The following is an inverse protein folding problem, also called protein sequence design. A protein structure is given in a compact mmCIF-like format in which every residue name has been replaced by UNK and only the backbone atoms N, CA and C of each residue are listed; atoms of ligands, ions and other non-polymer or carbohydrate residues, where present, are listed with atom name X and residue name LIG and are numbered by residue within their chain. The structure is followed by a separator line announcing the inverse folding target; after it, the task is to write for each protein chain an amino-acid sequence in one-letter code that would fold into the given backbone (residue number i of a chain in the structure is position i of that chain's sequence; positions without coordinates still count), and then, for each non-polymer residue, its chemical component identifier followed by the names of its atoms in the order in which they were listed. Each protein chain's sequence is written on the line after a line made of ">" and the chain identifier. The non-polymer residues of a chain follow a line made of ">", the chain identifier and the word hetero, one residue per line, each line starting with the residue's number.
data_IF_412442280532
#
_entry.id   IF_412442280532
#
_cell.length_a   1.000
_cell.length_b   1.000
_cell.length_c   1.000
_cell.angle_alpha   90.00
_cell.angle_beta   90.00
_cell.angle_gamma   90.00
#
_symmetry.space_group_name_H-M   'P 1'
#
loop_
_entity.id
_entity.type
_entity.pdbx_description
1 polymer ?
#
# COMPACT_ATOMS: atom_id res chain seq x y z
N UNK A 1 -0.27 -20.85 -9.09
CA UNK A 1 -0.48 -19.72 -9.14
C UNK A 1 0.91 -18.96 -9.29
N UNK A 2 0.95 -17.81 -10.55
CA UNK A 2 1.62 -17.13 -10.92
C UNK A 2 1.15 -15.92 -10.09
N UNK A 3 2.74 -15.03 -9.63
CA UNK A 3 2.21 -13.62 -9.40
C UNK A 3 3.48 -12.71 -10.17
N UNK A 4 2.59 -11.40 -10.62
CA UNK A 4 3.54 -11.01 -11.27
C UNK A 4 3.39 -9.29 -10.55
N UNK A 5 4.63 -8.67 -10.11
CA UNK A 5 4.63 -7.31 -9.44
C UNK A 5 4.76 -6.58 -10.54
N UNK A 6 4.66 -5.20 -10.77
CA UNK A 6 4.81 -3.89 -11.28
C UNK A 6 4.64 -3.52 -10.26
N UNK A 7 6.01 -2.33 -10.12
CA UNK A 7 6.50 -1.61 -8.68
C UNK A 7 6.74 -0.05 -10.18
N UNK A 8 6.10 0.88 -9.83
CA UNK A 8 6.15 2.27 -10.37
C UNK A 8 6.57 3.24 -9.09
N UNK A 9 7.86 3.76 -8.83
CA UNK A 9 8.72 4.76 -7.92
C UNK A 9 8.11 6.13 -9.15
N UNK A 10 7.36 7.29 -8.31
CA UNK A 10 7.27 8.35 -8.23
C UNK A 10 7.89 9.23 -7.68
N UNK A 11 9.04 9.57 -7.96
CA UNK A 11 10.16 10.59 -7.51
C UNK A 11 9.15 12.27 -7.12
N UNK A 12 9.41 12.58 -5.70
CA UNK A 12 8.62 13.85 -5.57
C UNK A 12 9.82 14.74 -4.73
N UNK A 13 9.24 15.95 -5.14
CA UNK A 13 10.69 16.84 -4.16
C UNK A 13 10.56 16.59 -2.82
N UNK A 14 11.73 16.98 -2.74
CA UNK A 14 12.50 16.94 -0.53
C UNK A 14 12.30 15.77 0.16
N UNK A 15 12.98 14.47 -0.87
CA UNK A 15 13.21 13.08 -0.43
C UNK A 15 12.16 12.56 -0.18
N UNK A 16 10.89 13.09 -0.77
CA UNK A 16 9.29 12.35 -0.87
C UNK A 16 9.58 11.48 -2.03
N UNK A 17 8.42 10.27 -2.01
CA UNK A 17 8.63 9.69 -3.37
C UNK A 17 7.00 8.71 -3.19
N UNK A 18 6.15 8.42 -4.03
CA UNK A 18 5.45 7.46 -3.98
C UNK A 18 5.63 6.20 -4.62
N UNK A 19 5.51 5.24 -4.13
CA UNK A 19 5.61 3.98 -4.86
C UNK A 19 3.98 3.08 -5.08
N UNK A 20 3.98 3.21 -6.15
CA UNK A 20 3.03 2.02 -6.43
C UNK A 20 3.28 0.51 -6.85
N UNK A 21 1.95 -0.07 -6.52
CA UNK A 21 1.76 -1.23 -7.05
C UNK A 21 0.85 -2.15 -7.21
N UNK A 22 0.69 -2.71 -8.68
CA UNK A 22 0.07 -3.59 -9.09
C UNK A 22 0.68 -5.61 -8.97
N UNK A 23 -0.25 -6.39 -8.34
CA UNK A 23 -0.15 -7.33 -8.10
C UNK A 23 -1.08 -7.74 -9.00
N UNK A 24 -0.43 -8.62 -10.03
CA UNK A 24 -1.68 -9.59 -10.76
C UNK A 24 -1.30 -11.31 -10.57
N UNK A 25 -2.17 -11.62 -9.78
CA UNK A 25 -2.28 -13.04 -9.20
C UNK A 25 -2.92 -13.98 -10.41
N UNK A 26 -2.43 -14.73 -10.80
CA UNK A 26 -2.99 -15.72 -12.12
C UNK A 26 -3.09 -17.30 -11.79
N UNK A 27 -4.38 -17.51 -11.15
CA UNK A 27 -4.76 -19.12 -11.60
C UNK A 27 -4.24 -19.99 -13.02
N UNK A 28 -2.73 -19.88 -12.78
CA UNK A 28 -2.57 -21.09 -14.37
C UNK A 28 -3.21 -22.67 -14.39
N UNK A 29 -2.78 -23.00 -13.28
CA UNK A 29 -3.04 -24.89 -13.44
C UNK A 29 -4.16 -25.29 -12.56
N UNK A 30 -5.35 -24.32 -12.88
CA UNK A 30 -6.48 -24.95 -11.85
C UNK A 30 -6.87 -23.18 -11.23
N UNK A 31 -8.06 -24.17 -10.37
CA UNK A 31 -9.05 -22.61 -9.83
C UNK A 31 -8.22 -22.95 -8.52
N UNK A 32 -7.52 -21.41 -7.89
CA UNK A 32 -6.99 -21.30 -6.25
C UNK A 32 -8.51 -20.52 -6.06
N UNK A 33 -8.29 -20.90 -4.46
CA UNK A 33 -9.15 -20.20 -3.13
C UNK A 33 -7.90 -19.53 -2.07
N UNK A 34 -8.31 -18.50 -2.23
CA UNK A 34 -7.63 -17.60 -1.31
C UNK A 34 -8.64 -17.56 -0.09
N UNK A 35 -8.25 -17.97 1.11
CA UNK A 35 -9.04 -18.41 2.46
C UNK A 35 -9.12 -17.28 2.91
N UNK A 36 -9.97 -17.34 4.09
CA UNK A 36 -10.14 -15.91 4.95
C UNK A 36 -9.37 -15.83 5.63
N UNK A 37 -8.43 -14.56 5.56
CA UNK A 37 -7.20 -14.19 6.31
C UNK A 37 -7.63 -12.70 6.91
N UNK A 38 -7.25 -12.76 8.31
CA UNK A 38 -6.87 -11.01 8.74
C UNK A 38 -5.83 -10.20 8.62
N UNK A 39 -5.07 -10.96 7.27
CA UNK A 39 -3.62 -10.39 6.70
C UNK A 39 -4.54 -10.17 4.83
N UNK A 40 -3.41 -8.93 4.81
CA UNK A 40 -3.81 -8.43 2.95
C UNK A 40 -2.34 -9.20 2.67
N UNK A 41 -2.47 -9.25 1.26
CA UNK A 41 -1.62 -9.71 0.28
C UNK A 41 -0.26 -8.84 0.19
N UNK A 42 -0.58 -7.14 0.64
CA UNK A 42 0.66 -6.71 0.62
C UNK A 42 0.12 -6.00 2.26
N UNK A 43 1.65 -5.84 2.74
CA UNK A 43 1.64 -5.14 4.02
C UNK A 43 3.03 -4.61 4.44
N UNK A 44 2.97 -3.35 5.24
CA UNK A 44 4.55 -2.85 5.50
C UNK A 44 4.29 -3.22 7.15
N UNK A 45 5.67 -2.79 7.17
CA UNK A 45 5.89 -2.44 8.66
C UNK A 45 7.19 -1.21 8.79
N UNK A 46 6.38 -0.34 9.25
CA UNK A 46 7.60 1.34 9.31
C UNK A 46 8.68 0.57 10.49
N UNK A 47 9.25 1.84 10.59
CA UNK A 47 10.45 1.61 11.00
C UNK A 47 10.24 1.94 12.82
N UNK A 48 11.06 0.96 13.61
CA UNK A 48 10.67 0.66 15.10
C UNK A 48 10.24 1.97 15.80
N UNK A 49 10.96 3.40 15.53
CA UNK A 49 10.83 4.67 15.80
C UNK A 49 9.49 5.11 15.37
N UNK A 50 8.86 5.03 14.20
CA UNK A 50 7.78 5.22 13.70
C UNK A 50 6.71 4.73 14.26
N UNK A 51 7.23 3.43 15.24
CA UNK A 51 5.81 2.72 15.62
C UNK A 51 5.13 3.67 16.49
N UNK A 52 4.12 3.04 17.34
CA UNK A 52 3.25 3.35 18.31
C UNK A 52 3.66 2.86 19.61
N UNK A 53 4.25 1.65 19.62
CA UNK A 53 4.40 0.80 20.53
C UNK A 53 5.45 1.11 20.93
N UNK A 54 6.95 0.98 20.07
CA UNK A 54 7.95 1.31 20.36
C UNK A 54 8.90 2.77 20.02
N UNK A 55 8.19 3.46 19.50
CA UNK A 55 8.27 5.01 19.72
C UNK A 55 7.25 5.74 19.76
N UNK A 56 6.93 6.85 19.07
CA UNK A 56 5.99 7.67 19.52
C UNK A 56 5.14 8.30 18.21
N UNK A 57 5.07 7.29 17.41
CA UNK A 57 4.48 7.41 16.44
C UNK A 57 2.95 7.04 16.40
N UNK A 58 2.07 7.63 15.38
CA UNK A 58 0.46 7.42 15.39
C UNK A 58 -0.09 6.62 14.36
N UNK A 59 -0.90 5.97 14.36
CA UNK A 59 -1.69 5.55 13.00
C UNK A 59 -3.43 6.02 13.24
N UNK A 60 -2.99 6.71 12.02
CA UNK A 60 -4.63 7.53 11.54
C UNK A 60 -5.22 6.73 10.12
N UNK A 61 -6.84 6.92 10.08
CA UNK A 61 -7.02 6.50 8.75
C UNK A 61 -7.94 7.47 7.86
N UNK A 62 -8.45 7.02 6.56
CA UNK A 62 -9.35 7.73 5.99
C UNK A 62 -10.40 8.56 6.89
N UNK A 63 -11.26 7.73 7.57
CA UNK A 63 -12.54 7.67 8.68
C UNK A 63 -12.27 8.48 9.42
N UNK A 64 -10.98 9.33 10.25
CA UNK A 64 -10.47 10.09 11.00
C UNK A 64 -10.01 9.38 11.88
N UNK A 65 -10.26 7.79 12.22
CA UNK A 65 -10.19 6.82 13.62
C UNK A 65 -8.27 7.09 14.05
N UNK A 66 -8.10 6.82 15.13
CA UNK A 66 -6.20 6.92 15.55
C UNK A 66 -6.34 5.97 16.34
N UNK A 67 -5.39 4.85 16.29
CA UNK A 67 -4.94 3.76 16.85
C UNK A 67 -5.32 3.04 16.71
N UNK A 68 -4.52 1.68 16.75
CA UNK A 68 -4.83 0.29 16.57
C UNK A 68 -6.61 0.08 16.49
N UNK A 69 -6.51 -0.12 18.67
CA UNK A 69 -8.19 -0.29 19.34
C UNK A 69 -9.21 0.25 18.13
N UNK A 70 -9.12 1.07 17.54
CA UNK A 70 -10.23 1.87 16.64
C UNK A 70 -10.43 1.39 15.61
N UNK A 71 -8.86 1.37 15.14
CA UNK A 71 -9.09 0.78 13.08
C UNK A 71 -9.03 -0.29 13.22
N UNK A 72 -8.60 -1.06 14.13
CA UNK A 72 -8.40 -2.84 13.69
C UNK A 72 -9.39 -3.59 13.40
N UNK A 73 -9.73 -4.01 11.85
CA UNK A 73 -10.89 -4.60 11.27
C UNK A 73 -12.01 -3.72 10.79
N UNK A 74 -11.99 -2.66 10.71
CA UNK A 74 -12.72 -1.29 10.32
C UNK A 74 -12.29 -0.94 8.75
N UNK A 75 -13.45 -0.56 7.75
CA UNK A 75 -12.65 -0.29 6.83
C UNK A 75 -12.41 1.42 6.89
N UNK A 76 -11.07 1.21 5.85
CA UNK A 76 -10.36 2.70 5.40
C UNK A 76 -10.39 2.19 4.19
N UNK A 77 -9.94 3.91 3.14
CA UNK A 77 -9.56 4.20 2.26
C UNK A 77 -7.78 4.24 2.17
N UNK A 78 -7.75 4.39 3.24
CA UNK A 78 -5.87 4.71 3.07
C UNK A 78 -5.90 4.31 5.16
N UNK A 79 -4.57 3.95 5.14
CA UNK A 79 -3.64 3.77 6.47
C UNK A 79 -2.58 4.73 6.52
N UNK A 80 -2.27 6.01 7.39
CA UNK A 80 -1.01 5.85 7.68
C UNK A 80 -0.67 5.61 9.20
N UNK A 81 0.43 6.00 8.96
CA UNK A 81 1.47 5.70 10.02
C UNK A 81 3.16 6.78 10.39
N UNK A 82 3.34 8.00 11.07
CA UNK A 82 3.62 8.62 11.04
C UNK A 82 4.45 9.30 12.34
N UNK A 83 5.80 9.59 12.51
CA UNK A 83 6.62 8.94 13.97
C UNK A 83 7.92 9.86 13.99
N UNK A 84 8.36 9.64 14.92
CA UNK A 84 10.10 10.82 14.62
C UNK A 84 11.04 9.80 14.27
N UNK A 85 11.77 10.14 13.22
CA UNK A 85 12.92 9.58 12.67
C UNK A 85 14.25 10.07 13.00
N UNK A 86 14.84 9.34 13.79
CA UNK A 86 16.77 10.07 13.91
C UNK A 86 17.35 10.06 12.19
N UNK A 87 17.63 11.13 11.72
CA UNK A 87 18.15 11.31 10.30
C UNK A 87 19.93 11.85 11.15
N UNK A 88 20.81 11.55 10.18
CA UNK A 88 21.99 11.72 9.77
C UNK A 88 23.28 10.94 10.43
N UNK A 89 24.47 11.09 10.81
CA UNK A 89 25.75 10.19 11.23
C UNK A 89 25.70 10.78 12.92
N UNK A 90 26.29 9.58 13.56
CA UNK A 90 26.88 9.96 14.63
C UNK A 90 26.38 11.53 15.54
N UNK A 91 27.12 12.26 16.02
CA UNK A 91 26.88 12.99 16.56
C UNK A 91 26.23 14.24 16.01
N UNK A 92 26.08 14.38 14.68
CA UNK A 92 24.94 14.95 13.70
C UNK A 92 23.62 14.17 13.52
N UNK A 93 22.89 14.14 14.36
CA UNK A 93 21.68 13.23 14.18
C UNK A 93 20.59 14.30 14.54
N UNK A 94 19.72 14.48 13.65
CA UNK A 94 18.61 15.34 14.12
C UNK A 94 17.30 14.14 14.35
N UNK A 95 16.39 15.03 14.86
CA UNK A 95 15.58 14.46 14.56
C UNK A 95 14.17 15.11 13.79
N UNK A 96 13.07 14.05 12.97
CA UNK A 96 12.58 14.34 11.73
C UNK A 96 11.45 13.81 12.15
N UNK A 97 10.36 14.35 11.52
CA UNK A 97 9.02 13.84 11.46
C UNK A 97 8.65 13.45 10.13
N UNK A 98 8.49 11.64 10.43
CA UNK A 98 8.06 11.19 8.77
C UNK A 98 7.08 9.86 9.21
N UNK A 99 6.72 9.96 7.44
CA UNK A 99 5.46 8.56 7.94
C UNK A 99 5.36 8.45 6.19
N UNK A 100 4.54 7.20 6.11
CA UNK A 100 3.94 6.75 5.05
C UNK A 100 2.55 6.36 5.19
N UNK A 101 1.68 6.89 4.01
CA UNK A 101 0.24 6.53 4.23
C UNK A 101 0.22 5.33 2.73
N UNK A 102 -0.42 4.52 3.08
CA UNK A 102 -0.67 3.46 2.06
C UNK A 102 -2.04 3.30 2.14
N UNK A 103 -2.37 2.94 0.62
CA UNK A 103 -3.74 3.52 0.02
C UNK A 103 -4.18 2.27 -0.91
N UNK A 104 -5.58 2.24 -0.57
CA UNK A 104 -6.16 0.72 -1.40
C UNK A 104 -6.78 0.84 -2.55
N UNK A 105 -6.92 1.02 -3.28
CA UNK A 105 -7.42 0.97 -4.50
C UNK A 105 -9.13 0.83 -5.14
N UNK A 106 -10.04 1.83 -5.30
CA UNK A 106 -11.43 1.15 -5.58
C UNK A 106 -11.63 0.18 -6.82
N UNK A 107 -10.73 -0.53 -7.40
CA UNK A 107 -10.59 -1.42 -8.02
C UNK A 107 -10.67 -3.47 -7.53
N UNK A 108 -9.96 -2.55 -6.19
CA UNK A 108 -9.37 -3.66 -5.28
C UNK A 108 -10.92 -4.61 -4.58
N UNK A 109 -11.09 -5.79 -4.83
CA UNK A 109 -12.44 -6.57 -4.59
C UNK A 109 -12.95 -6.39 -3.18
N UNK A 110 -11.98 -5.94 -1.69
CA UNK A 110 -12.30 -5.72 -0.68
C UNK A 110 -12.41 -4.28 -0.21
N UNK A 111 -12.50 -3.43 -1.52
CA UNK A 111 -12.21 -1.90 -1.19
C UNK A 111 -13.74 -1.50 -0.99
N UNK A 112 -13.79 -0.46 0.43
CA UNK A 112 -12.66 -0.08 1.03
C UNK A 112 -12.48 -1.37 2.23
N UNK A 113 -10.97 -1.50 2.03
CA UNK A 113 -10.49 -2.88 2.91
C UNK A 113 -10.77 -2.58 4.16
N UNK A 114 -10.98 -3.81 5.23
CA UNK A 114 -10.54 -4.42 6.44
C UNK A 114 -9.44 -3.93 6.52
N UNK A 115 -8.65 -3.04 7.63
CA UNK A 115 -7.27 -3.18 7.57
C UNK A 115 -6.92 -3.95 9.25
N UNK A 116 -5.55 -4.54 9.39
CA UNK A 116 -4.69 -5.02 9.66
C UNK A 116 -3.76 -3.88 10.23
N UNK A 117 -4.16 -3.47 11.27
CA UNK A 117 -3.22 -2.39 11.96
C UNK A 117 -2.54 -3.15 13.05
N UNK A 118 -0.98 -2.69 13.68
CA UNK A 118 -0.81 -2.87 14.82
C UNK A 118 -0.09 -2.08 15.73
N UNK A 119 0.34 -1.94 16.56
CA UNK A 119 0.68 -0.34 17.46
C UNK A 119 2.60 -0.79 17.25
N UNK A 120 2.93 -2.09 17.17
CA UNK A 120 4.33 -2.46 16.69
C UNK A 120 4.82 -1.81 15.09
N UNK A 121 3.78 -1.54 14.27
CA UNK A 121 4.09 -0.77 13.00
C UNK A 121 3.59 -1.56 11.95
N UNK A 122 2.02 -2.46 11.81
CA UNK A 122 2.12 -2.98 10.81
C UNK A 122 1.14 -2.41 10.79
N UNK A 123 0.52 -2.30 9.22
CA UNK A 123 -0.16 -2.25 8.28
C UNK A 123 -0.66 -3.01 7.13
N UNK A 124 -1.67 -3.49 7.09
CA UNK A 124 -2.16 -4.43 5.91
C UNK A 124 -3.56 -3.99 5.28
N UNK A 125 -3.66 -3.91 4.46
CA UNK A 125 -5.40 -4.15 3.65
C UNK A 125 -5.63 -5.48 3.51
N UNK A 126 -6.37 -6.10 4.44
CA UNK A 126 -7.03 -7.39 4.50
C UNK A 126 -8.07 -7.84 2.97
N UNK A 127 -7.32 -8.43 2.27
CA UNK A 127 -8.31 -8.78 1.20
C UNK A 127 -9.30 -10.04 1.19
N UNK A 128 -9.09 -11.04 1.97
CA UNK A 128 -10.21 -11.91 2.15
C UNK A 128 -10.22 -11.96 3.67
N UNK A 129 -10.76 -10.61 4.80
CA UNK A 129 -11.23 -10.80 5.80
C UNK A 129 -12.59 -11.03 5.82
N UNK A 130 -13.52 -11.15 5.59
CA UNK A 130 -14.93 -11.51 5.77
C UNK A 130 -15.23 -13.37 4.94
N UNK A 131 -14.45 -12.84 3.83
CA UNK A 131 -14.85 -14.02 2.43
C UNK A 131 -13.68 -14.49 2.01
N UNK A 132 -13.50 -15.54 1.40
CA UNK A 132 -12.91 -16.30 0.64
C UNK A 132 -12.43 -15.73 -0.41
N UNK A 133 -11.60 -15.43 -1.85
CA UNK A 133 -12.11 -15.39 -3.03
C UNK A 133 -11.83 -16.40 -3.87
N UNK A 134 -12.55 -17.01 -4.75
CA UNK A 134 -12.83 -17.84 -5.62
C UNK A 134 -11.59 -18.06 -6.66
N UNK A 135 -10.57 -18.10 -7.82
CA UNK A 135 -10.25 -17.69 -8.95
C UNK A 135 -10.37 -19.07 -9.42
N UNK A 136 -10.97 -18.84 -10.93
CA UNK A 136 -11.05 -20.08 -11.87
C UNK A 136 -9.85 -20.23 -12.36
N UNK A 137 -9.42 -21.60 -13.33
CA UNK A 137 -8.36 -21.31 -14.19
C UNK A 137 -7.89 -20.78 -15.14
N UNK A 138 -7.16 -19.81 -15.46
CA UNK A 138 -6.58 -18.84 -16.35
C UNK A 138 -7.64 -17.29 -15.90
N UNK A 139 -7.99 -17.25 -14.46
CA UNK A 139 -8.25 -15.81 -13.96
C UNK A 139 -7.30 -15.45 -13.57
N UNK A 140 -7.06 -14.19 -13.68
CA UNK A 140 -6.45 -13.14 -13.23
C UNK A 140 -6.92 -12.00 -12.05
N UNK A 141 -7.15 -12.23 -11.19
CA UNK A 141 -6.80 -11.14 -9.87
C UNK A 141 -5.80 -9.81 -10.20
N UNK A 142 -5.87 -8.81 -10.34
CA UNK A 142 -4.94 -7.29 -10.04
C UNK A 142 -5.92 -6.30 -8.88
N UNK A 143 -4.62 -6.66 -8.27
CA UNK A 143 -4.54 -5.57 -7.02
C UNK A 143 -3.51 -4.47 -6.97
N UNK A 144 -4.29 -3.27 -6.66
CA UNK A 144 -3.20 -1.89 -6.60
C UNK A 144 -3.26 -1.57 -5.21
N UNK A 145 -2.05 -1.07 -5.07
CA UNK A 145 -1.82 -0.41 -3.88
C UNK A 145 -0.73 0.88 -4.18
N UNK A 146 -1.06 1.98 -3.11
CA UNK A 146 0.05 3.35 -3.58
C UNK A 146 0.46 3.21 -2.00
N UNK A 147 1.79 3.59 -1.74
CA UNK A 147 2.75 3.89 -1.06
C UNK A 147 2.96 5.23 -1.22
N UNK A 148 2.82 6.28 -0.36
CA UNK A 148 3.13 7.67 -0.23
C UNK A 148 4.04 8.31 0.99
N UNK A 149 5.50 8.12 0.65
CA UNK A 149 6.63 8.08 1.41
C UNK A 149 6.64 10.06 1.93
N UNK A 150 6.11 10.70 3.03
CA UNK A 150 5.96 11.97 3.07
C UNK A 150 6.77 12.22 4.20
N UNK A 151 7.24 13.26 4.47
CA UNK A 151 7.58 14.35 5.89
C UNK A 151 6.87 14.25 6.44
N UNK A 152 7.14 15.17 7.78
CA UNK A 152 5.89 15.69 8.22
C UNK A 152 5.12 14.47 9.35
N UNK A 153 4.10 15.12 10.23
CA UNK A 153 3.32 14.23 10.78
C UNK A 153 2.41 13.98 9.55
N UNK A 154 0.94 12.70 9.79
CA UNK A 154 -0.14 13.04 9.01
C UNK A 154 -0.52 14.38 7.94
N UNK A 155 -0.47 14.42 6.92
CA UNK A 155 -1.65 15.45 6.61
C UNK A 155 -2.86 14.92 5.71
N UNK A 156 -4.16 14.83 6.48
CA UNK A 156 -5.18 14.19 5.68
C UNK A 156 -5.76 15.56 4.42
N UNK A 157 -5.53 16.39 4.31
CA UNK A 157 -5.60 17.01 2.89
C UNK A 157 -4.77 16.74 1.83
N UNK A 158 -3.81 16.45 2.37
CA UNK A 158 -2.45 15.15 1.00
C UNK A 158 -3.05 14.23 0.74
N UNK A 159 -3.62 13.64 1.70
CA UNK A 159 -4.14 11.53 1.50
C UNK A 159 -5.37 12.00 0.74
N UNK A 160 -5.87 12.76 1.31
CA UNK A 160 -7.57 13.30 -0.06
C UNK A 160 -7.15 12.92 -1.52
N UNK A 161 -6.37 14.11 -1.08
CA UNK A 161 -5.95 14.80 -2.94
C UNK A 161 -5.35 13.53 -3.31
N UNK A 162 -4.01 12.75 -2.91
CA UNK A 162 -3.35 11.58 -3.25
C UNK A 162 -4.01 10.24 -3.86
N UNK A 163 -5.46 9.86 -2.88
CA UNK A 163 -6.42 9.30 -2.82
C UNK A 163 -7.22 9.19 -3.98
N UNK A 164 -7.84 10.48 -4.40
CA UNK A 164 -8.63 10.94 -5.59
C UNK A 164 -7.68 10.62 -7.18
N UNK A 165 -6.24 11.29 -7.34
CA UNK A 165 -5.44 10.79 -8.13
C UNK A 165 -5.38 9.50 -8.01
N UNK A 166 -5.27 8.82 -7.20
CA UNK A 166 -4.70 7.08 -7.57
C UNK A 166 -6.01 6.46 -7.54
N UNK A 167 -7.18 6.83 -7.40
CA UNK A 167 -8.38 6.43 -7.77
C UNK A 167 -9.08 6.50 -8.78
N UNK A 168 -8.37 7.57 -9.63
CA UNK A 168 -8.77 7.79 -10.74
C UNK A 168 -7.48 7.20 -12.02
N UNK A 169 -6.66 6.72 -11.84
CA UNK A 169 -5.33 6.32 -12.49
C UNK A 169 -5.47 4.79 -13.25
N UNK A 170 -4.91 4.50 -14.63
CA UNK A 170 -5.47 3.45 -14.78
C UNK A 170 -4.29 2.28 -14.63
N UNK A 171 -4.63 0.95 -14.72
CA UNK A 171 -3.80 0.00 -14.19
C UNK A 171 -2.65 -0.17 -15.43
N UNK A 172 -1.47 -0.80 -15.04
CA UNK A 172 -0.56 -0.85 -15.55
C UNK A 172 -0.28 -2.37 -16.24
N UNK A 173 0.11 -1.91 -17.44
CA UNK A 173 0.30 -3.03 -18.89
C UNK A 173 1.99 -3.13 -18.91
N UNK A 174 2.49 -4.70 -18.94
CA UNK A 174 3.54 -4.69 -19.29
C UNK A 174 4.04 -5.72 -20.39
N UNK A 175 4.12 -5.09 -21.39
CA UNK A 175 4.66 -6.04 -22.57
C UNK A 175 6.21 -6.51 -22.81
N UNK A 176 6.47 -7.40 -23.76
CA UNK A 176 7.61 -7.19 -24.03
C UNK A 176 8.18 -6.55 -25.40
N UNK A 177 8.98 -6.11 -24.54
CA UNK A 177 9.62 -4.76 -25.69
C UNK A 177 10.48 -5.39 -26.72
N UNK A 178 10.33 -4.94 -27.97
CA UNK A 178 10.83 -5.13 -29.25
C UNK A 178 12.29 -4.12 -29.78
N UNK A 179 12.39 -2.79 -28.51
CA UNK A 179 13.36 -2.42 -28.68
C UNK A 179 14.96 -3.35 -28.12
N UNK A 180 15.73 -3.04 -28.68
CA UNK A 180 17.26 -2.84 -28.35
C UNK A 180 17.79 -2.62 -27.13
N UNK A 181 17.66 -3.74 -26.39
CA UNK A 181 18.17 -3.67 -24.98
C UNK A 181 17.46 -2.77 -23.98
N UNK A 182 16.17 -3.17 -24.54
CA UNK A 182 14.77 -3.13 -23.38
C UNK A 182 14.35 -4.40 -23.39
N UNK A 183 13.81 -5.19 -22.39
CA UNK A 183 13.33 -6.34 -21.95
C UNK A 183 11.83 -6.36 -22.37
N UNK A 184 11.00 -5.51 -20.90
CA UNK A 184 9.80 -5.00 -21.35
C UNK A 184 9.75 -3.33 -21.44
N UNK A 185 7.97 -3.10 -21.48
CA UNK A 185 7.52 -1.75 -21.92
C UNK A 185 6.74 -1.68 -20.96
N UNK A 186 6.33 -0.58 -20.03
CA UNK A 186 5.36 -0.24 -18.92
C UNK A 186 4.45 0.72 -19.66
N UNK A 187 3.24 0.61 -19.74
CA UNK A 187 2.34 1.59 -19.85
C UNK A 187 1.12 1.75 -19.17
N UNK A 188 0.18 2.83 -18.90
CA UNK A 188 -0.96 2.55 -18.59
C UNK A 188 -2.11 2.23 -19.78
N UNK A 189 -3.21 0.62 -19.00
CA UNK A 189 -3.81 0.00 -19.77
C UNK A 189 -4.83 1.25 -20.44
N UNK A 190 -5.57 0.76 -21.38
CA UNK A 190 -6.70 1.54 -21.84
C UNK A 190 -8.23 1.22 -21.13
N UNK A 191 -8.91 2.43 -20.92
CA UNK A 191 -10.26 1.73 -20.30
C UNK A 191 -11.00 1.11 -20.75
#
# INVERSE_FOLDING_TARGET
>A
MTQRVTAILHPDEDRQYQLELQLDLEAENGSVELMTSNFGILAIRVAKSISAYFGQGQIHCSEGRVGEERIFGKPARWMDYSGSVMTGHREKRVENREGLTYFDHPDNPSYPSKWHVREDGWMGASLCRDQGIVMDAGQVLTLRYLIDVHRNLYDRKRAERIAEGFASSLSWQVERSTKKHTHAEIFHGAR
#
